data_IF_603165881047
#
_entry.id   IF_603165881047
#
_cell.length_a   1.000
_cell.length_b   1.000
_cell.length_c   1.000
_cell.angle_alpha   90.00
_cell.angle_beta   90.00
_cell.angle_gamma   90.00
#
_symmetry.space_group_name_H-M   'P 1'
#
loop_
_entity.id
_entity.type
_entity.pdbx_description
1 polymer ?
#
# COMPACT_ATOMS: atom_id res chain seq x y z
N UNK A 1 36.59 -37.34 33.00
CA UNK A 1 36.83 -36.51 33.88
C UNK A 1 35.03 -36.08 33.73
N UNK A 2 34.21 -36.77 34.65
CA UNK A 2 32.46 -36.87 35.16
C UNK A 2 31.75 -37.60 34.21
N UNK A 3 31.39 -38.42 34.75
CA UNK A 3 30.11 -39.49 34.70
C UNK A 3 28.75 -39.09 35.62
N UNK A 4 27.89 -38.99 35.12
CA UNK A 4 26.62 -38.97 35.82
C UNK A 4 25.45 -38.53 34.68
N UNK A 5 24.53 -39.39 33.96
CA UNK A 5 24.08 -41.04 34.69
C UNK A 5 23.51 -40.52 36.17
N UNK A 6 21.83 -40.24 35.65
CA UNK A 6 20.62 -41.31 36.44
C UNK A 6 19.13 -40.60 36.06
N UNK A 7 19.08 -42.19 35.24
CA UNK A 7 17.69 -42.26 35.27
C UNK A 7 16.45 -42.01 36.01
N UNK A 8 15.30 -41.61 34.71
CA UNK A 8 14.26 -41.62 35.01
C UNK A 8 12.90 -41.86 33.93
N UNK A 9 12.30 -43.79 34.00
CA UNK A 9 11.65 -43.88 33.28
C UNK A 9 10.27 -43.37 33.61
N UNK A 10 9.52 -42.80 32.65
CA UNK A 10 8.42 -42.68 32.89
C UNK A 10 7.56 -42.99 31.60
N UNK A 11 6.59 -44.13 31.58
CA UNK A 11 6.58 -44.73 30.46
C UNK A 11 4.66 -44.17 30.67
N UNK A 12 3.87 -43.47 29.75
CA UNK A 12 2.57 -43.35 29.72
C UNK A 12 2.54 -43.28 27.96
N UNK A 13 1.84 -43.46 26.61
CA UNK A 13 1.23 -43.81 25.67
C UNK A 13 0.51 -42.42 25.30
N UNK A 14 -0.07 -41.64 24.70
CA UNK A 14 -0.65 -40.84 24.31
C UNK A 14 -0.22 -39.89 23.05
N UNK A 15 -0.76 -40.33 22.04
CA UNK A 15 -0.74 -40.15 21.19
C UNK A 15 -2.37 -39.22 20.81
N UNK A 16 -2.09 -37.57 20.94
CA UNK A 16 -3.91 -36.67 19.66
C UNK A 16 -3.00 -36.23 18.78
N UNK A 17 -3.88 -36.70 17.32
CA UNK A 17 -3.36 -36.10 16.48
C UNK A 17 -4.63 -35.50 16.37
N UNK A 18 -4.79 -33.92 15.99
CA UNK A 18 -6.29 -33.50 15.94
C UNK A 18 -5.20 -32.28 14.99
N UNK A 19 -4.90 -32.32 13.41
CA UNK A 19 -6.01 -32.03 12.94
C UNK A 19 -7.42 -30.70 12.96
N UNK A 20 -6.58 -29.68 12.40
CA UNK A 20 -7.47 -28.58 11.26
C UNK A 20 -8.05 -27.91 12.01
N UNK A 21 -7.73 -25.96 12.53
CA UNK A 21 -8.54 -25.22 12.69
C UNK A 21 -7.63 -24.22 11.87
N UNK A 22 -7.69 -24.03 10.44
CA UNK A 22 -7.31 -22.71 9.81
C UNK A 22 -7.99 -21.49 10.25
N UNK A 23 -7.72 -20.26 11.56
CA UNK A 23 -8.32 -19.64 11.39
C UNK A 23 -7.61 -18.03 10.66
N UNK A 24 -8.34 -17.73 9.75
CA UNK A 24 -8.74 -16.43 9.20
C UNK A 24 -7.51 -15.66 9.34
N UNK A 25 -6.97 -15.65 8.32
CA UNK A 25 -6.10 -14.03 8.03
C UNK A 25 -7.27 -12.97 7.38
N UNK A 26 -8.14 -12.59 8.02
CA UNK A 26 -9.07 -11.79 7.34
C UNK A 26 -9.25 -10.81 9.50
N UNK A 27 -8.48 -10.05 9.01
CA UNK A 27 -9.52 -9.19 10.38
C UNK A 27 -10.83 -8.56 10.26
N UNK A 28 -11.67 -9.70 10.05
CA UNK A 28 -13.14 -9.03 10.54
C UNK A 28 -13.71 -9.23 11.54
N UNK A 29 -13.24 -8.04 12.34
CA UNK A 29 -13.76 -7.80 13.61
C UNK A 29 -15.31 -7.64 13.67
N UNK A 30 -15.83 -8.53 14.42
CA UNK A 30 -17.26 -8.93 15.27
C UNK A 30 -17.51 -7.12 15.37
N UNK A 31 -18.88 -6.40 14.93
CA UNK A 31 -19.86 -5.99 15.77
C UNK A 31 -20.73 -5.49 14.46
N UNK A 32 -21.63 -5.27 14.84
CA UNK A 32 -23.13 -4.86 14.20
C UNK A 32 -23.17 -4.40 12.78
N UNK A 33 -24.71 -4.41 12.62
CA UNK A 33 -24.77 -3.90 10.52
C UNK A 33 -24.57 -2.32 10.66
N UNK A 34 -23.60 -1.90 10.91
CA UNK A 34 -23.33 -0.40 10.90
C UNK A 34 -21.65 -0.31 10.05
N UNK A 35 -21.68 0.95 9.60
CA UNK A 35 -20.18 1.76 9.40
C UNK A 35 -18.87 1.25 9.79
N UNK A 36 -18.06 0.50 9.11
CA UNK A 36 -16.48 0.62 9.98
C UNK A 36 -16.72 1.76 10.45
N UNK A 37 -15.80 1.45 11.99
CA UNK A 37 -15.25 2.73 12.74
C UNK A 37 -13.81 3.30 12.16
N UNK A 38 -14.42 4.51 12.63
CA UNK A 38 -12.63 5.71 12.07
C UNK A 38 -11.13 4.59 12.29
N UNK A 39 -11.18 4.73 13.71
CA UNK A 39 -9.85 4.00 14.01
C UNK A 39 -9.80 2.47 13.37
N UNK A 40 -10.99 1.60 12.91
CA UNK A 40 -10.32 0.81 12.31
C UNK A 40 -10.50 1.26 10.78
N UNK A 41 -10.79 2.02 10.26
CA UNK A 41 -10.65 2.48 8.84
C UNK A 41 -9.45 3.03 8.25
N UNK A 42 -8.89 3.92 9.48
CA UNK A 42 -7.19 4.64 9.43
C UNK A 42 -6.60 3.74 9.57
N UNK A 43 -6.66 2.21 10.35
CA UNK A 43 -5.26 0.92 10.72
C UNK A 43 -5.40 0.24 9.37
N UNK A 44 -6.37 -0.05 8.94
CA UNK A 44 -6.71 -0.76 7.24
C UNK A 44 -6.48 -0.06 6.27
N UNK A 45 -6.67 1.04 5.93
CA UNK A 45 -5.81 2.08 4.82
C UNK A 45 -4.61 2.30 5.29
N UNK A 46 -3.68 2.77 6.42
CA UNK A 46 -1.99 2.72 6.53
C UNK A 46 -1.42 1.21 6.39
N UNK A 47 -1.97 0.27 7.00
CA UNK A 47 -2.11 -1.20 6.15
C UNK A 47 -1.40 -1.02 4.66
N UNK A 48 -2.61 -0.99 4.29
CA UNK A 48 -2.71 -0.84 2.56
C UNK A 48 -1.73 0.30 1.98
N UNK A 49 -1.75 1.50 2.22
CA UNK A 49 -0.73 2.11 2.04
C UNK A 49 1.25 1.60 2.71
N UNK A 50 0.94 1.15 3.58
CA UNK A 50 2.11 0.78 3.89
C UNK A 50 3.09 -0.34 2.84
N UNK A 51 2.18 -0.96 2.50
CA UNK A 51 2.20 -2.37 1.52
C UNK A 51 2.75 -1.84 -0.14
N UNK A 52 2.46 -0.93 -0.66
CA UNK A 52 2.29 0.06 -1.87
C UNK A 52 3.96 0.43 -1.76
N UNK A 53 3.95 1.27 -0.76
CA UNK A 53 5.49 1.98 -0.17
C UNK A 53 6.53 1.15 -0.24
N UNK A 54 6.32 0.30 0.72
CA UNK A 54 7.54 -0.94 0.48
C UNK A 54 7.85 -1.33 -1.09
N UNK A 55 6.60 -1.43 -2.23
CA UNK A 55 6.91 -2.10 -3.36
C UNK A 55 7.51 -0.51 -4.42
N UNK A 56 7.79 0.11 -3.91
CA UNK A 56 7.96 1.93 -4.33
C UNK A 56 9.43 1.66 -5.04
N UNK A 57 10.27 1.27 -3.53
CA UNK A 57 11.95 0.56 -3.59
C UNK A 57 11.93 -0.03 -5.05
N UNK A 58 11.18 -0.96 -5.31
CA UNK A 58 11.77 -2.03 -6.49
C UNK A 58 11.49 -1.00 -7.21
N UNK A 59 10.34 -0.78 -7.88
CA UNK A 59 9.91 0.20 -8.97
C UNK A 59 10.86 1.01 -9.49
N UNK A 60 11.12 2.02 -8.02
CA UNK A 60 12.83 2.97 -8.47
C UNK A 60 13.81 2.54 -8.95
N UNK A 61 14.13 1.32 -8.70
CA UNK A 61 15.29 0.68 -8.99
C UNK A 61 15.38 0.63 -10.77
N UNK A 62 14.38 -0.48 -11.13
CA UNK A 62 13.72 -1.12 -11.96
C UNK A 62 13.50 0.18 -13.49
N UNK A 63 13.08 1.20 -12.57
CA UNK A 63 13.30 2.77 -13.81
C UNK A 63 14.52 3.12 -14.13
N UNK A 64 15.30 3.20 -12.80
CA UNK A 64 16.71 3.16 -12.86
C UNK A 64 17.53 2.65 -13.95
N UNK A 65 17.23 1.20 -13.92
CA UNK A 65 17.75 0.36 -14.81
C UNK A 65 17.48 0.64 -15.80
N UNK A 66 16.34 0.96 -16.14
CA UNK A 66 15.56 1.12 -18.09
C UNK A 66 16.25 2.61 -18.48
N UNK A 67 16.16 3.22 -17.67
CA UNK A 67 16.77 4.85 -18.55
C UNK A 67 18.29 4.92 -18.43
N UNK A 68 18.66 4.16 -17.73
CA UNK A 68 20.91 3.49 -17.89
C UNK A 68 20.43 3.11 -18.89
N UNK A 69 19.76 1.46 -19.63
CA UNK A 69 19.85 1.06 -20.76
C UNK A 69 19.54 1.90 -21.67
N UNK A 70 18.53 3.06 -21.66
CA UNK A 70 17.94 4.04 -22.91
C UNK A 70 16.62 3.28 -23.27
N UNK A 71 16.12 2.39 -22.42
CA UNK A 71 14.87 2.00 -22.64
C UNK A 71 13.52 2.78 -22.07
N UNK A 72 13.03 3.76 -22.52
CA UNK A 72 12.23 4.64 -22.33
C UNK A 72 10.42 3.66 -22.55
N UNK A 73 10.38 2.27 -23.31
CA UNK A 73 9.41 1.71 -23.19
C UNK A 73 9.14 0.86 -21.75
N UNK A 74 10.47 0.54 -21.09
CA UNK A 74 10.43 -0.53 -20.16
C UNK A 74 10.13 0.85 -18.73
N UNK A 75 11.13 2.20 -19.36
CA UNK A 75 10.74 2.81 -17.91
C UNK A 75 9.13 2.95 -18.33
N UNK A 76 8.76 3.72 -18.91
CA UNK A 76 7.02 4.08 -18.94
C UNK A 76 6.17 2.81 -18.34
N UNK A 77 6.72 1.48 -18.74
CA UNK A 77 6.27 0.54 -17.99
C UNK A 77 5.67 0.54 -16.58
N UNK A 78 7.17 0.50 -15.96
CA UNK A 78 7.24 1.11 -14.61
C UNK A 78 6.33 1.87 -13.70
N UNK A 79 6.26 2.95 -14.41
CA UNK A 79 5.13 4.14 -14.33
C UNK A 79 3.78 3.27 -14.17
N UNK A 80 3.41 2.81 -15.33
CA UNK A 80 2.04 1.81 -15.10
C UNK A 80 1.96 0.69 -14.51
N UNK A 81 2.38 0.06 -13.90
CA UNK A 81 2.95 -0.84 -13.35
C UNK A 81 2.39 -0.70 -12.20
N UNK A 82 3.60 0.57 -11.25
CA UNK A 82 2.49 1.46 -10.22
C UNK A 82 1.33 2.08 -10.33
N UNK A 83 0.91 2.41 -11.51
CA UNK A 83 -0.11 3.67 -11.21
C UNK A 83 -1.44 2.10 -11.44
N UNK A 84 -1.20 0.80 -11.77
CA UNK A 84 -2.00 -0.18 -11.12
C UNK A 84 -2.02 -0.60 -10.21
N UNK A 85 -1.06 -0.64 -9.49
CA UNK A 85 -0.63 -1.42 -8.46
C UNK A 85 -1.60 0.14 -7.28
N UNK A 86 -1.28 1.26 -7.56
CA UNK A 86 -1.91 1.85 -6.53
C UNK A 86 -3.18 2.27 -6.70
N UNK A 87 -3.93 1.94 -8.16
CA UNK A 87 -5.13 1.86 -8.40
C UNK A 87 -5.84 0.71 -7.59
N UNK A 88 -5.42 -0.37 -7.60
CA UNK A 88 -5.83 -1.87 -6.61
C UNK A 88 -5.59 -1.19 -5.37
N UNK A 89 -4.71 -0.61 -4.70
CA UNK A 89 -4.62 0.30 -3.42
C UNK A 89 -5.94 0.69 -2.80
N UNK A 90 -6.13 1.87 -3.78
CA UNK A 90 -7.37 2.45 -3.64
C UNK A 90 -9.06 2.00 -3.87
N UNK A 91 -9.03 0.97 -4.59
CA UNK A 91 -9.79 -0.02 -4.83
C UNK A 91 -10.01 -0.67 -3.56
N UNK A 92 -9.20 -0.92 -2.91
CA UNK A 92 -9.00 -1.45 -1.48
C UNK A 92 -9.63 -1.02 -0.49
N UNK A 93 -9.07 0.71 -0.29
CA UNK A 93 -9.18 1.60 0.67
C UNK A 93 -10.57 2.08 0.23
N UNK A 94 -11.55 2.15 -0.75
CA UNK A 94 -12.36 2.34 -1.03
C UNK A 94 -13.70 1.14 -0.42
N UNK A 95 -13.13 -0.10 -0.97
CA UNK A 95 -13.89 -1.58 -0.64
C UNK A 95 -14.44 -1.27 0.96
N UNK A 96 -13.17 -0.81 1.85
CA UNK A 96 -13.33 -0.46 3.78
C UNK A 96 -14.52 -0.01 3.57
N UNK A 97 -15.25 1.08 2.87
CA UNK A 97 -16.14 2.18 3.37
C UNK A 97 -15.51 2.88 4.04
N UNK A 98 -16.65 4.17 4.24
CA UNK A 98 -16.53 5.24 4.89
C UNK A 98 -16.72 5.16 6.27
N UNK A 99 -15.85 5.65 7.62
CA UNK A 99 -16.63 5.83 9.08
C UNK A 99 -18.19 6.74 8.69
N UNK A 100 -18.74 6.10 9.22
CA UNK A 100 -20.16 7.21 9.84
C UNK A 100 -19.87 8.80 9.74
N UNK A 101 -20.31 9.65 9.18
CA UNK A 101 -19.69 11.33 9.46
C UNK A 101 -18.45 11.51 8.70
N UNK A 102 -17.76 10.13 8.23
CA UNK A 102 -16.17 11.11 7.34
C UNK A 102 -16.29 10.87 6.05
N UNK A 103 -17.73 10.67 5.61
CA UNK A 103 -17.71 10.00 3.52
C UNK A 103 -17.16 11.25 2.79
N UNK A 104 -17.52 12.46 2.95
CA UNK A 104 -16.87 13.79 2.32
C UNK A 104 -15.46 13.29 2.17
N UNK A 105 -14.56 13.24 3.11
CA UNK A 105 -13.31 13.10 3.86
C UNK A 105 -12.67 12.37 3.01
N UNK A 106 -12.83 10.53 3.15
CA UNK A 106 -12.94 9.34 2.61
C UNK A 106 -13.07 9.90 0.94
N UNK A 107 -14.27 10.32 0.44
CA UNK A 107 -14.22 10.41 -0.97
C UNK A 107 -13.30 11.36 -1.51
N UNK A 108 -12.81 12.83 -0.73
CA UNK A 108 -12.40 13.58 -1.38
C UNK A 108 -10.03 12.71 -1.17
N UNK A 109 -10.08 11.95 -0.15
CA UNK A 109 -8.58 10.97 -0.33
C UNK A 109 -8.94 10.21 -1.52
N UNK A 110 -9.61 9.04 -1.89
CA UNK A 110 -9.95 8.51 -2.99
C UNK A 110 -9.78 9.64 -4.02
N UNK A 111 -10.49 10.69 -4.39
CA UNK A 111 -10.52 10.99 -5.52
C UNK A 111 -8.97 12.07 -5.73
N UNK A 112 -8.09 12.60 -4.80
CA UNK A 112 -6.78 12.47 -4.73
C UNK A 112 -5.67 11.90 -5.16
N UNK A 113 -6.40 10.82 -4.35
CA UNK A 113 -5.08 9.77 -5.36
C UNK A 113 -5.40 9.23 -6.40
N UNK A 114 -6.57 8.83 -7.09
CA UNK A 114 -7.10 8.72 -8.56
C UNK A 114 -6.50 9.48 -9.40
N UNK A 115 -6.34 10.87 -8.91
CA UNK A 115 -5.85 12.00 -10.23
C UNK A 115 -4.27 12.20 -9.62
N UNK A 116 -3.95 11.30 -8.56
CA UNK A 116 -2.14 11.14 -8.88
C UNK A 116 -1.92 9.99 -9.83
N UNK A 117 -2.80 8.91 -9.89
CA UNK A 117 -3.15 7.64 -10.82
C UNK A 117 -2.85 8.46 -12.19
N UNK A 118 -3.75 9.23 -12.32
CA UNK A 118 -3.75 10.19 -13.63
C UNK A 118 -2.58 10.24 -14.19
N UNK A 119 -2.03 11.23 -13.35
CA UNK A 119 -0.50 11.97 -13.17
C UNK A 119 0.45 10.78 -13.68
N UNK A 120 0.99 10.00 -12.56
CA UNK A 120 1.71 8.74 -13.02
C UNK A 120 1.26 8.06 -14.29
N UNK A 121 0.00 7.65 -14.89
CA UNK A 121 -0.35 7.32 -16.73
C UNK A 121 0.47 8.92 -17.52
N UNK A 122 0.17 9.71 -17.01
CA UNK A 122 0.42 11.25 -17.75
C UNK A 122 1.88 10.96 -17.74
N UNK A 123 2.72 10.57 -16.85
CA UNK A 123 4.35 10.60 -16.89
C UNK A 123 4.98 9.75 -17.70
N UNK A 124 3.78 8.33 -17.34
CA UNK A 124 4.37 7.06 -18.38
C UNK A 124 4.67 7.68 -20.32
N UNK A 125 3.12 8.20 -20.53
CA UNK A 125 3.20 8.78 -21.53
C UNK A 125 4.14 9.36 -22.42
N UNK A 126 4.39 10.61 -21.38
CA UNK A 126 5.84 11.40 -21.77
C UNK A 126 6.62 10.41 -21.70
N UNK A 127 7.26 9.84 -21.14
CA UNK A 127 8.25 8.88 -20.70
C UNK A 127 8.85 7.92 -22.49
N UNK A 128 7.80 7.77 -22.39
CA UNK A 128 7.62 6.64 -24.42
C UNK A 128 7.50 7.86 -25.29
N UNK A 129 7.13 8.86 -24.82
CA UNK A 129 7.07 10.10 -25.99
C UNK A 129 8.84 10.74 -26.29
N UNK A 130 9.52 10.38 -25.04
CA UNK A 130 10.91 11.06 -25.20
C UNK A 130 10.53 12.95 -24.95
N UNK A 131 8.49 13.05 -24.04
CA UNK A 131 8.71 14.44 -23.80
C UNK A 131 8.69 14.67 -22.58
N UNK A 132 10.33 15.54 -22.38
CA UNK A 132 10.73 16.27 -21.02
C UNK A 132 9.58 17.09 -20.22
N UNK A 133 9.06 17.56 -21.26
CA UNK A 133 7.78 19.00 -21.06
C UNK A 133 6.67 18.94 -20.23
N UNK A 134 6.28 17.89 -20.89
CA UNK A 134 5.00 16.69 -21.01
C UNK A 134 5.20 15.76 -19.37
N UNK A 135 6.68 15.18 -18.89
CA UNK A 135 6.84 14.80 -18.20
C UNK A 135 7.22 15.34 -16.45
N UNK A 136 7.78 17.13 -17.29
CA UNK A 136 7.92 17.71 -15.80
C UNK A 136 6.71 18.25 -15.62
N UNK A 137 5.95 18.23 -16.07
CA UNK A 137 4.52 18.69 -15.69
C UNK A 137 3.67 18.30 -14.86
N UNK A 138 3.72 16.81 -15.79
CA UNK A 138 2.77 15.57 -14.92
C UNK A 138 3.56 15.45 -13.18
N UNK A 139 4.74 15.54 -12.99
CA UNK A 139 5.94 15.42 -11.61
C UNK A 139 5.20 16.55 -11.67
N UNK A 140 4.98 17.58 -11.63
CA UNK A 140 4.91 19.15 -10.97
C UNK A 140 3.26 19.31 -10.45
N UNK A 141 2.50 18.24 -11.21
CA UNK A 141 0.93 18.59 -10.87
C UNK A 141 0.51 16.98 -9.89
N UNK A 142 1.66 16.04 -10.14
CA UNK A 142 1.92 15.07 -9.20
C UNK A 142 1.71 15.63 -7.94
N UNK A 143 3.54 16.11 -7.67
CA UNK A 143 3.30 16.57 -6.19
C UNK A 143 2.20 17.86 -5.65
N UNK A 144 1.48 18.65 -6.31
CA UNK A 144 0.82 19.64 -5.94
C UNK A 144 -0.50 18.58 -5.14
N UNK A 145 -0.70 17.31 -6.11
CA UNK A 145 -1.78 16.33 -5.54
C UNK A 145 -1.47 15.63 -4.27
N UNK A 146 -0.28 14.95 -4.21
CA UNK A 146 0.45 14.17 -3.44
C UNK A 146 0.45 15.60 -2.01
N UNK A 147 1.03 16.39 -2.39
CA UNK A 147 0.62 17.45 -0.96
C UNK A 147 -0.63 17.98 -0.33
N UNK A 148 -1.73 17.74 -1.14
CA UNK A 148 -3.14 17.55 -0.90
C UNK A 148 -3.43 16.89 -0.40
N UNK A 149 -2.85 15.53 -0.59
CA UNK A 149 -3.43 14.89 0.41
C UNK A 149 -2.83 13.71 1.42
N UNK A 150 -1.38 14.69 1.49
CA UNK A 150 -1.17 13.98 2.47
C UNK A 150 -1.33 15.26 3.74
N UNK A 151 -1.41 16.80 3.81
CA UNK A 151 -2.22 17.64 4.52
C UNK A 151 -3.58 16.53 4.69
N UNK A 152 -4.33 16.22 3.72
CA UNK A 152 -5.82 15.45 4.43
C UNK A 152 -5.93 14.64 5.25
N UNK A 153 -4.77 13.39 4.59
CA UNK A 153 -4.39 12.32 5.59
C UNK A 153 -3.77 12.41 7.29
N UNK A 154 -2.93 13.30 7.50
CA UNK A 154 -2.47 13.64 8.68
C UNK A 154 -3.36 14.58 9.43
N UNK A 155 -4.10 15.30 8.20
CA UNK A 155 -5.33 15.75 9.25
C UNK A 155 -6.55 14.57 9.78
N UNK A 156 -6.89 13.70 8.96
CA UNK A 156 -7.52 12.76 9.41
C UNK A 156 -6.99 11.74 10.36
N UNK A 157 -5.65 11.51 10.13
CA UNK A 157 -4.87 10.83 11.76
C UNK A 157 -4.33 9.55 10.90
N UNK A 158 -4.10 9.36 9.43
CA UNK A 158 -3.45 8.41 8.69
C UNK A 158 -1.93 8.62 9.13
N UNK A 159 -1.39 7.67 8.87
CA UNK A 159 0.62 7.63 9.14
C UNK A 159 1.29 7.54 7.77
N UNK A 160 0.55 6.25 7.13
CA UNK A 160 1.49 5.86 5.78
C UNK A 160 0.73 5.93 4.68
N UNK A 161 -0.40 6.57 4.71
CA UNK A 161 -1.01 7.00 4.03
C UNK A 161 -0.49 8.85 3.61
N UNK A 162 0.31 9.35 4.33
CA UNK A 162 0.75 10.65 4.56
C UNK A 162 2.20 10.44 4.31
N UNK A 163 2.63 9.89 4.37
CA UNK A 163 3.97 9.66 4.71
C UNK A 163 5.09 9.24 2.38
N UNK A 164 4.28 9.40 1.45
CA UNK A 164 4.15 9.10 0.59
C UNK A 164 5.37 10.59 0.19
N UNK A 165 5.42 11.56 0.32
CA UNK A 165 6.08 12.59 0.08
C UNK A 165 8.11 12.63 1.01
N UNK A 166 8.16 12.46 2.17
CA UNK A 166 9.31 12.07 2.06
C UNK A 166 10.96 11.21 2.20
N UNK A 167 10.60 10.78 0.93
CA UNK A 167 11.44 9.55 0.64
C UNK A 167 12.08 9.39 -0.84
N UNK A 168 11.82 10.85 -1.11
CA UNK A 168 12.75 10.95 -2.71
C UNK A 168 14.09 11.92 -2.39
#
# INVERSE_FOLDING_TARGET
MSVKSTSGRFVVLGAIVLTGAALIAGCGGDSDSGSITKEDFIAQADQICAEINAQGQELQQDFQEAMNAGDLEAAAAVFEDQADEVSAAIDEVEGLGAPEGDEETVDEFISLSRQGVDKVNEAAEAIRNDDRAALDAAVAEGDELDAQSDELVDAYGMVDCGSAGDSV
#
